data_IF_229536649749
#
_entry.id   IF_229536649749
#
_cell.length_a   1.000
_cell.length_b   1.000
_cell.length_c   1.000
_cell.angle_alpha   90.00
_cell.angle_beta   90.00
_cell.angle_gamma   90.00
#
_symmetry.space_group_name_H-M   'P 1'
#
loop_
_entity.id
_entity.type
_entity.pdbx_description
1 polymer ?
#
# COMPACT_ATOMS: atom_id res chain seq x y z
N UNK A 1 -7.57 13.85 17.57
CA UNK A 1 -8.03 14.40 16.17
C UNK A 1 -8.20 14.57 14.79
N UNK A 2 -8.17 13.67 13.95
CA UNK A 2 -9.17 12.79 13.74
C UNK A 2 -9.04 11.77 12.66
N UNK A 3 -8.57 10.60 12.48
CA UNK A 3 -8.46 9.89 11.49
C UNK A 3 -9.95 9.19 11.06
N UNK A 4 -11.05 9.82 11.99
CA UNK A 4 -12.17 9.43 11.12
C UNK A 4 -12.82 10.29 10.01
N UNK A 5 -12.28 11.63 9.66
CA UNK A 5 -12.27 12.46 8.13
C UNK A 5 -12.06 12.35 7.35
N UNK A 6 -10.65 11.52 7.23
CA UNK A 6 -10.55 10.74 5.86
C UNK A 6 -11.13 9.78 5.33
N UNK A 7 -11.52 9.17 6.35
CA UNK A 7 -12.00 7.49 6.20
C UNK A 7 -13.38 7.79 5.43
N UNK A 8 -14.41 8.55 6.03
CA UNK A 8 -15.45 9.22 5.19
C UNK A 8 -15.17 10.11 3.64
N UNK A 9 -14.35 10.82 3.96
CA UNK A 9 -14.14 11.06 2.65
C UNK A 9 -13.95 10.59 1.36
N UNK A 10 -13.17 9.37 1.55
CA UNK A 10 -13.16 8.70 0.60
C UNK A 10 -14.28 8.00 0.24
N UNK A 11 -15.04 7.54 1.39
CA UNK A 11 -16.11 6.74 1.18
C UNK A 11 -17.64 7.61 0.24
N UNK A 12 -17.48 9.06 1.06
CA UNK A 12 -18.25 10.14 0.45
C UNK A 12 -18.20 10.60 -0.70
N UNK A 13 -16.99 10.28 -1.54
CA UNK A 13 -16.46 10.84 -2.65
C UNK A 13 -16.82 9.24 -3.34
N UNK A 14 -16.87 8.47 -3.25
CA UNK A 14 -17.44 7.14 -4.11
C UNK A 14 -18.66 7.51 -3.85
N UNK A 15 -19.35 7.61 -2.56
CA UNK A 15 -21.24 7.62 -2.73
C UNK A 15 -21.78 9.00 -3.72
N UNK A 16 -20.99 10.11 -4.04
CA UNK A 16 -21.27 11.31 -4.29
C UNK A 16 -21.42 11.04 -6.13
N UNK A 17 -20.28 10.41 -6.55
CA UNK A 17 -20.17 10.08 -8.12
C UNK A 17 -21.13 9.25 -8.74
N UNK A 18 -22.23 8.37 -7.95
CA UNK A 18 -22.73 7.32 -8.39
C UNK A 18 -24.33 7.87 -8.11
N UNK A 19 -24.45 8.79 -8.42
CA UNK A 19 -26.26 9.34 -8.60
C UNK A 19 -25.84 10.21 -9.80
N UNK A 20 -26.18 9.54 -11.33
CA UNK A 20 -26.76 10.11 -12.65
C UNK A 20 -27.48 9.05 -13.22
N UNK A 21 -28.18 9.56 -14.19
CA UNK A 21 -29.37 9.28 -14.90
C UNK A 21 -29.39 7.51 -14.95
N UNK A 22 -30.47 7.00 -14.86
CA UNK A 22 -30.76 5.57 -15.35
C UNK A 22 -31.22 5.27 -16.89
N UNK A 23 -30.68 6.61 -17.80
CA UNK A 23 -30.67 6.24 -19.14
C UNK A 23 -29.95 5.59 -20.10
N UNK A 24 -28.54 5.24 -19.44
CA UNK A 24 -26.98 4.92 -20.03
C UNK A 24 -26.34 3.58 -19.24
N UNK A 25 -27.23 3.27 -18.37
CA UNK A 25 -26.52 2.39 -17.76
C UNK A 25 -26.86 0.41 -18.01
N UNK A 26 -26.06 0.31 -18.39
CA UNK A 26 -25.87 -1.28 -19.29
C UNK A 26 -26.02 -2.49 -17.84
N UNK A 27 -26.39 -3.70 -17.79
CA UNK A 27 -26.47 -4.96 -16.73
C UNK A 27 -24.79 -4.77 -16.58
N UNK A 28 -24.23 -4.89 -17.74
CA UNK A 28 -22.42 -5.06 -17.51
C UNK A 28 -21.84 -3.99 -16.52
N UNK A 29 -22.45 -2.83 -16.81
CA UNK A 29 -21.79 -1.14 -16.18
C UNK A 29 -22.63 -1.50 -14.71
N UNK A 30 -23.34 -2.36 -14.82
CA UNK A 30 -23.62 -2.46 -12.77
C UNK A 30 -23.26 -3.22 -12.43
N UNK A 31 -22.69 -4.26 -13.67
CA UNK A 31 -21.90 -5.27 -12.60
C UNK A 31 -20.50 -4.87 -12.46
N UNK A 32 -19.64 -4.23 -13.45
CA UNK A 32 -18.60 -3.23 -13.18
C UNK A 32 -18.69 -2.41 -11.55
N UNK A 33 -19.60 -2.05 -11.60
CA UNK A 33 -19.72 -0.61 -10.50
C UNK A 33 -20.17 -1.52 -9.02
N UNK A 34 -20.88 -2.28 -9.29
CA UNK A 34 -20.56 -3.18 -8.36
C UNK A 34 -19.39 -4.14 -7.09
N UNK A 35 -18.81 -4.73 -9.01
CA UNK A 35 -17.56 -5.12 -8.44
C UNK A 35 -16.72 -5.02 -7.95
N UNK A 36 -16.37 -3.35 -8.79
CA UNK A 36 -15.16 -1.89 -8.12
C UNK A 36 -15.70 -1.84 -6.59
N UNK A 37 -16.58 -1.55 -6.50
CA UNK A 37 -17.36 -1.57 -4.74
C UNK A 37 -17.07 -2.42 -3.61
N UNK A 38 -17.12 -3.65 -4.14
CA UNK A 38 -16.74 -4.73 -3.47
C UNK A 38 -15.44 -5.08 -3.09
N UNK A 39 -14.31 -5.15 -4.47
CA UNK A 39 -12.80 -5.32 -4.36
C UNK A 39 -12.17 -4.05 -3.67
N UNK A 40 -13.29 -2.93 -3.82
CA UNK A 40 -12.61 -1.77 -3.11
C UNK A 40 -12.66 -1.69 -1.55
N UNK A 41 -14.00 -2.21 -0.85
CA UNK A 41 -14.45 -2.67 0.67
C UNK A 41 -13.15 -3.78 1.13
N UNK A 42 -12.89 -4.76 0.00
CA UNK A 42 -12.10 -5.82 0.56
C UNK A 42 -10.62 -5.21 0.58
N UNK A 43 -10.20 -4.67 -0.16
CA UNK A 43 -8.89 -4.28 -0.01
C UNK A 43 -8.58 -3.05 0.70
N UNK A 44 -9.55 -2.16 1.26
CA UNK A 44 -9.54 -1.10 2.42
C UNK A 44 -9.56 -2.56 3.72
N UNK A 45 -10.38 -3.39 3.71
CA UNK A 45 -10.34 -4.36 5.07
C UNK A 45 -8.70 -4.93 4.88
N UNK A 46 -8.63 -5.53 3.61
CA UNK A 46 -7.42 -6.19 3.53
C UNK A 46 -6.05 -5.14 4.33
N UNK A 47 -6.00 -4.20 3.74
CA UNK A 47 -5.29 -3.50 3.99
C UNK A 47 -5.41 -3.23 5.77
N UNK A 48 -6.35 -2.66 6.64
CA UNK A 48 -6.44 -3.10 8.09
C UNK A 48 -6.08 -4.10 8.39
N UNK A 49 -6.47 -5.24 8.03
CA UNK A 49 -5.77 -6.60 8.41
C UNK A 49 -4.25 -6.96 8.14
N UNK A 50 -3.83 -6.64 7.49
CA UNK A 50 -2.14 -6.54 7.18
C UNK A 50 -1.37 -6.04 8.59
N UNK A 51 -2.05 -4.29 9.13
CA UNK A 51 -1.74 -4.19 10.45
C UNK A 51 -2.21 -4.42 11.70
N UNK A 52 -3.12 -5.34 11.61
CA UNK A 52 -4.08 -5.22 12.89
C UNK A 52 -3.32 -5.85 14.07
N UNK A 53 -1.75 -6.88 13.60
CA UNK A 53 -1.15 -7.08 14.59
C UNK A 53 0.65 -6.76 13.92
N UNK A 54 0.51 -5.69 13.18
CA UNK A 54 1.93 -5.29 13.32
C UNK A 54 3.17 -5.40 14.36
N UNK A 55 4.34 -5.82 14.53
CA UNK A 55 5.02 -6.14 15.41
C UNK A 55 5.33 -4.74 15.47
N UNK A 56 5.23 -4.30 16.78
CA UNK A 56 6.77 -3.33 17.20
C UNK A 56 8.22 -3.73 17.28
N UNK A 57 8.64 -3.56 15.80
CA UNK A 57 10.31 -3.46 15.89
C UNK A 57 10.99 -2.50 16.90
N UNK A 58 12.00 -3.06 17.47
CA UNK A 58 12.71 -1.59 18.22
C UNK A 58 14.12 -1.41 17.52
N UNK A 59 15.04 -0.24 17.44
CA UNK A 59 16.07 0.25 16.80
C UNK A 59 17.12 -1.06 17.44
N UNK A 60 17.38 -1.28 18.62
CA UNK A 60 18.42 -2.52 18.93
C UNK A 60 18.54 -3.78 18.15
N UNK A 61 17.11 -4.41 17.74
CA UNK A 61 17.10 -5.13 16.85
C UNK A 61 17.42 -5.19 15.31
N UNK A 62 17.71 -3.66 14.95
CA UNK A 62 18.56 -3.27 13.69
C UNK A 62 19.79 -2.84 14.08
N UNK A 63 20.32 -2.81 14.71
CA UNK A 63 22.01 -2.60 15.23
C UNK A 63 22.64 -3.77 14.66
N UNK A 64 23.80 -3.54 13.18
CA UNK A 64 24.36 -4.15 12.89
C UNK A 64 25.94 -2.82 13.47
N UNK A 65 26.58 -3.16 13.94
CA UNK A 65 28.35 -2.72 13.66
C UNK A 65 28.43 -0.96 13.90
N UNK A 66 27.25 -0.36 14.19
CA UNK A 66 26.89 0.63 14.05
C UNK A 66 27.17 1.92 12.27
N UNK A 67 26.30 0.49 11.85
CA UNK A 67 25.67 1.63 10.57
C UNK A 67 25.07 2.44 10.44
N UNK A 68 25.17 3.06 9.49
CA UNK A 68 24.67 4.93 9.48
C UNK A 68 23.10 4.76 9.40
N UNK A 69 22.21 5.51 10.32
CA UNK A 69 21.32 5.72 10.10
C UNK A 69 20.11 5.21 8.66
N UNK A 70 20.65 6.31 7.84
CA UNK A 70 19.96 6.60 6.79
C UNK A 70 20.27 5.10 5.89
N UNK A 71 21.48 4.27 5.63
CA UNK A 71 21.44 3.33 5.42
C UNK A 71 20.08 1.94 5.78
N UNK A 72 20.25 1.80 7.24
CA UNK A 72 19.18 1.35 8.20
C UNK A 72 17.89 1.82 8.05
N UNK A 73 17.58 3.05 7.42
CA UNK A 73 16.06 3.59 6.93
C UNK A 73 15.99 3.42 5.64
N UNK A 74 16.89 3.46 4.50
CA UNK A 74 16.42 2.77 3.53
C UNK A 74 16.01 0.99 3.49
N UNK A 75 17.38 0.65 4.37
CA UNK A 75 16.60 -1.36 4.29
C UNK A 75 15.38 -1.35 4.75
N UNK A 76 14.92 -0.90 5.81
CA UNK A 76 13.72 -0.80 6.66
C UNK A 76 12.93 -0.38 5.86
N UNK A 77 12.23 0.50 4.76
CA UNK A 77 11.61 1.23 4.11
C UNK A 77 11.14 0.24 3.00
N UNK A 78 12.05 -0.50 2.30
CA UNK A 78 12.44 -1.10 1.38
C UNK A 78 11.55 -2.57 1.52
N UNK A 79 11.79 -3.01 2.96
CA UNK A 79 11.80 -4.70 3.73
C UNK A 79 9.75 -4.13 3.85
N UNK A 80 9.61 -2.60 4.40
CA UNK A 80 8.22 -2.64 4.59
C UNK A 80 7.33 -2.59 3.43
N UNK A 81 7.72 -2.42 2.15
CA UNK A 81 7.43 -2.34 0.90
C UNK A 81 7.04 -3.65 0.46
N UNK A 82 8.05 -4.88 0.25
CA UNK A 82 7.96 -6.24 0.46
C UNK A 82 6.79 -6.74 1.16
N UNK A 83 7.03 -6.27 2.31
CA UNK A 83 5.77 -6.95 3.16
C UNK A 83 4.22 -7.01 3.30
N UNK A 84 4.27 -5.45 2.98
CA UNK A 84 3.29 -5.28 2.42
C UNK A 84 2.42 -5.45 1.40
N UNK A 85 3.58 -5.60 0.36
CA UNK A 85 3.22 -5.84 -1.08
C UNK A 85 2.29 -7.36 -1.09
N UNK A 86 3.44 -8.62 -0.21
CA UNK A 86 3.10 -9.67 0.30
C UNK A 86 1.50 -10.23 0.56
N UNK A 87 1.37 -8.96 1.35
CA UNK A 87 0.28 -9.27 2.57
C UNK A 87 -0.88 -8.86 1.20
N UNK A 88 -0.95 -7.87 0.37
CA UNK A 88 -1.63 -7.00 0.14
C UNK A 88 -2.14 -7.47 -1.45
N UNK A 89 -0.96 -8.88 -2.13
CA UNK A 89 -1.09 -8.86 -3.57
C UNK A 89 -2.23 -9.29 -3.94
N UNK A 90 -2.77 -10.11 -3.43
CA UNK A 90 -4.09 -11.05 -4.03
C UNK A 90 -5.37 -9.45 -4.16
N UNK A 91 -5.60 -8.50 -2.99
CA UNK A 91 -6.39 -7.59 -3.33
C UNK A 91 -6.03 -6.66 -3.81
N UNK A 92 -4.86 -6.06 -3.95
CA UNK A 92 -4.24 -5.02 -5.18
C UNK A 92 -4.74 -5.81 -6.91
N UNK A 93 -4.26 -7.28 -7.22
CA UNK A 93 -4.69 -7.81 -8.18
C UNK A 93 -6.33 -7.30 -8.68
N UNK A 94 -7.26 -7.65 -7.70
CA UNK A 94 -8.25 -7.66 -7.42
C UNK A 94 -9.32 -6.70 -8.09
N UNK A 95 -8.46 -5.96 -6.93
CA UNK A 95 -8.77 -4.45 -7.49
C UNK A 95 -8.96 -3.58 -8.34
N UNK A 96 -7.23 -3.56 -9.51
CA UNK A 96 -6.80 -3.71 -10.24
C UNK A 96 -7.98 -3.83 -11.37
N UNK A 97 -7.80 -5.14 -11.71
CA UNK A 97 -8.55 -5.75 -12.94
C UNK A 97 -10.45 -5.64 -12.60
N UNK A 98 -10.60 -5.05 -11.42
CA UNK A 98 -12.01 -4.65 -11.01
C UNK A 98 -11.97 -3.12 -12.05
N UNK A 99 -10.72 -2.32 -11.94
CA UNK A 99 -10.61 -0.87 -12.68
C UNK A 99 -10.79 -0.84 -13.57
N UNK A 100 -9.67 -1.98 -14.33
CA UNK A 100 -9.63 -2.08 -15.68
C UNK A 100 -11.07 -2.79 -16.65
N UNK A 101 -11.30 -3.54 -16.24
CA UNK A 101 -13.07 -3.90 -16.69
C UNK A 101 -14.10 -2.35 -16.56
N UNK A 102 -13.91 -2.15 -15.68
CA UNK A 102 -15.43 -0.99 -15.27
C UNK A 102 -14.57 0.06 -16.50
N UNK A 103 -13.03 0.71 -16.63
CA UNK A 103 -12.66 1.05 -17.42
C UNK A 103 -12.66 0.92 -19.04
N UNK A 104 -13.46 -0.42 -19.17
CA UNK A 104 -13.47 -0.88 -20.43
C UNK A 104 -14.89 -0.69 -21.25
N UNK A 105 -15.77 -0.19 -20.36
CA UNK A 105 -16.74 -0.12 -20.12
C UNK A 105 -17.48 1.15 -20.35
N UNK A 106 -16.74 2.25 -20.10
CA UNK A 106 -17.22 3.53 -19.80
C UNK A 106 -16.14 4.27 -20.55
N UNK A 107 -17.07 5.43 -21.32
CA UNK A 107 -16.22 6.73 -21.94
C UNK A 107 -14.77 7.22 -21.34
N UNK A 108 -14.00 7.60 -22.11
CA UNK A 108 -12.97 8.23 -21.66
C UNK A 108 -13.02 9.11 -20.45
N UNK A 109 -14.14 10.10 -20.39
CA UNK A 109 -14.05 10.95 -19.43
C UNK A 109 -14.36 10.09 -17.94
N UNK A 110 -15.02 9.06 -18.06
CA UNK A 110 -15.64 8.40 -16.89
C UNK A 110 -14.35 7.66 -16.33
N UNK A 111 -13.29 6.95 -17.01
CA UNK A 111 -12.71 6.17 -16.91
C UNK A 111 -11.79 6.70 -15.42
N UNK A 112 -11.53 5.39 -14.31
CA UNK A 112 -11.01 5.48 -13.38
C UNK A 112 -9.36 6.11 -13.23
N UNK A 113 -9.02 6.84 -13.26
CA UNK A 113 -7.29 6.80 -13.00
C UNK A 113 -7.55 5.44 -11.94
N UNK A 114 -7.12 4.73 -11.83
CA UNK A 114 -6.14 4.00 -10.73
C UNK A 114 -5.10 4.65 -9.95
N UNK A 115 -5.01 6.06 -10.31
CA UNK A 115 -4.32 7.12 -9.98
C UNK A 115 -3.02 6.49 -9.32
N UNK A 116 -1.89 7.37 -9.51
CA UNK A 116 -0.40 7.52 -9.38
C UNK A 116 -0.46 6.32 -7.94
N UNK A 117 -0.63 6.10 -6.69
CA UNK A 117 -0.10 5.40 -5.75
C UNK A 117 -0.11 3.66 -5.78
N UNK A 118 -0.63 2.89 -7.39
CA UNK A 118 -0.49 2.06 -7.80
C UNK A 118 1.25 1.63 -8.37
N UNK A 119 1.04 2.82 -9.34
CA UNK A 119 2.61 3.40 -9.90
C UNK A 119 3.48 3.59 -9.62
N UNK A 120 2.84 4.85 -8.46
CA UNK A 120 4.01 5.12 -7.18
C UNK A 120 4.63 4.32 -6.41
N UNK A 121 3.75 3.12 -5.40
CA UNK A 121 3.93 2.27 -4.93
C UNK A 121 5.11 0.99 -5.40
N UNK A 122 4.67 0.95 -7.12
CA UNK A 122 5.43 0.39 -7.33
C UNK A 122 6.55 1.00 -7.96
N UNK A 123 7.03 2.76 -7.91
CA UNK A 123 8.41 2.97 -8.41
C UNK A 123 8.99 3.32 -7.26
N UNK A 124 8.59 3.60 -5.86
CA UNK A 124 9.02 3.47 -4.39
C UNK A 124 9.60 2.21 -4.22
N UNK A 125 8.98 1.07 -4.48
CA UNK A 125 9.07 -0.17 -4.43
C UNK A 125 10.40 -0.74 -5.18
N UNK A 126 10.37 -0.42 -6.68
CA UNK A 126 11.66 -0.22 -7.66
C UNK A 126 12.75 0.40 -7.25
N UNK A 127 12.65 1.81 -6.65
CA UNK A 127 13.58 2.27 -6.45
C UNK A 127 14.44 2.03 -4.82
N UNK A 128 13.45 1.86 -4.28
CA UNK A 128 13.97 1.16 -2.32
C UNK A 128 14.53 -0.19 -2.73
N UNK A 129 14.17 -1.43 -3.76
CA UNK A 129 15.15 -2.31 -4.43
C UNK A 129 16.28 -1.82 -4.89
N UNK A 130 16.46 -0.79 -5.94
CA UNK A 130 17.76 -0.82 -6.32
C UNK A 130 18.70 0.16 -5.06
N UNK A 131 17.88 1.17 -4.32
CA UNK A 131 18.63 1.45 -3.13
C UNK A 131 19.20 0.55 -2.25
N UNK A 132 18.19 -0.58 -2.27
CA UNK A 132 18.58 -1.76 -1.02
C UNK A 132 19.80 -2.56 -1.62
N UNK A 133 19.42 -3.15 -2.76
CA UNK A 133 20.23 -3.45 -3.11
C UNK A 133 22.02 -2.77 -3.42
N UNK A 134 22.14 -1.81 -3.22
CA UNK A 134 23.47 -0.81 -3.43
C UNK A 134 24.33 -0.73 -2.06
N UNK A 135 23.40 -1.47 -0.97
CA UNK A 135 23.46 -1.96 0.93
C UNK A 135 24.91 -2.63 0.62
N UNK A 136 25.90 -2.51 1.50
CA UNK A 136 26.74 -3.39 1.66
C UNK A 136 26.41 -4.86 1.80
N UNK A 137 26.67 -5.87 1.08
CA UNK A 137 26.13 -7.54 1.37
C UNK A 137 25.63 -8.26 2.88
N UNK A 138 26.58 -7.23 4.00
CA UNK A 138 26.82 -8.17 5.13
C UNK A 138 25.32 -7.45 6.13
N UNK A 139 24.94 -5.95 5.33
CA UNK A 139 23.71 -5.37 5.54
C UNK A 139 22.38 -5.88 5.21
N UNK A 140 22.66 -5.68 3.53
CA UNK A 140 21.43 -6.92 2.77
C UNK A 140 21.04 -8.27 3.78
N UNK A 141 22.11 -9.26 3.98
CA UNK A 141 22.09 -10.28 4.51
C UNK A 141 21.09 -10.26 6.01
N UNK A 142 21.79 -9.31 6.62
CA UNK A 142 21.47 -9.23 7.82
C UNK A 142 19.99 -8.83 8.30
N UNK A 143 19.31 -7.81 7.59
CA UNK A 143 17.94 -7.45 7.20
C UNK A 143 16.90 -8.47 6.66
N UNK A 144 17.28 -8.93 5.54
CA UNK A 144 16.72 -10.29 5.03
C UNK A 144 16.17 -11.26 6.37
N UNK A 145 17.16 -11.63 7.17
CA UNK A 145 17.42 -12.58 7.87
C UNK A 145 16.36 -12.30 8.78
N UNK A 146 16.02 -10.75 9.30
CA UNK A 146 15.02 -10.13 10.78
C UNK A 146 13.52 -11.44 10.32
N UNK A 147 12.78 -11.99 10.47
CA UNK A 147 12.06 -12.14 10.73
C UNK A 147 10.93 -11.63 10.67
N UNK A 148 10.73 -10.31 11.76
CA UNK A 148 10.63 -9.13 11.96
C UNK A 148 9.89 -8.22 11.12
N UNK A 149 10.94 -7.91 10.26
CA UNK A 149 10.62 -7.56 8.95
C UNK A 149 10.20 -8.06 7.33
N UNK A 150 9.79 -9.47 7.68
CA UNK A 150 8.77 -10.35 6.78
C UNK A 150 7.49 -10.05 6.70
N UNK A 151 6.75 -9.42 7.48
CA UNK A 151 5.53 -9.28 7.83
C UNK A 151 5.57 -7.59 7.80
N UNK A 152 4.17 -7.13 7.56
CA UNK A 152 3.87 -5.99 7.82
C UNK A 152 4.00 -5.25 9.33
N UNK A 153 4.67 -4.20 9.39
CA UNK A 153 5.11 -3.70 10.38
C UNK A 153 4.90 -1.66 10.25
N UNK A 154 4.97 -1.26 11.67
CA UNK A 154 4.71 0.28 11.51
C UNK A 154 6.36 1.02 11.05
N UNK A 155 6.30 0.85 9.59
CA UNK A 155 7.71 1.71 9.46
C UNK A 155 7.78 3.22 9.60
N UNK A 156 6.45 3.95 9.88
CA UNK A 156 6.57 5.59 10.12
C UNK A 156 6.91 5.42 11.73
N UNK A 157 6.54 4.88 13.14
CA UNK A 157 6.99 5.10 14.15
C UNK A 157 8.81 4.59 13.89
N UNK A 158 8.65 3.54 13.45
CA UNK A 158 10.49 3.15 13.43
C UNK A 158 10.98 3.93 13.24
N UNK A 159 11.26 4.54 12.01
CA UNK A 159 11.92 5.60 11.34
C UNK A 159 12.34 6.67 12.08
N UNK A 160 11.02 7.28 12.83
CA UNK A 160 11.03 8.22 13.93
C UNK A 160 11.55 7.85 14.61
N UNK A 161 11.87 6.49 15.69
CA UNK A 161 12.78 6.34 16.54
C UNK A 161 14.63 6.37 16.21
N UNK A 162 14.70 5.43 15.15
CA UNK A 162 15.64 5.53 14.91
C UNK A 162 16.30 6.97 14.20
N UNK A 163 15.51 7.99 13.98
CA UNK A 163 15.80 9.50 13.90
C UNK A 163 16.30 10.51 14.82
N UNK A 164 15.80 9.91 16.28
CA UNK A 164 15.36 10.60 17.24
C UNK A 164 14.44 11.73 17.58
N UNK A 165 13.42 11.37 16.27
CA UNK A 165 12.15 12.46 16.19
C UNK A 165 11.43 12.39 17.00
N UNK A 166 11.43 10.97 17.55
CA UNK A 166 10.30 11.06 18.96
C UNK A 166 10.73 10.64 20.68
#
# INVERSE_FOLDING_TARGET
MGAGMNKLYYLLVLFFSLSLSAETVTPEMLFAKNKLQETTISYTKAMETCFEHTPRVRPKQLEVGGLETELVVNAVNYLHYVALNHCMKDEYIRFLSAVEFYNSLVSNDEKLTVGSFVTDSLKEEVQGELEFKQLPEEVQQHFLQLDVLKVPFDVATLVMELRGDL
#
